data_IF_316019042215
#
_entry.id   IF_316019042215
#
_cell.length_a   1.000
_cell.length_b   1.000
_cell.length_c   1.000
_cell.angle_alpha   90.00
_cell.angle_beta   90.00
_cell.angle_gamma   90.00
#
_symmetry.space_group_name_H-M   'P 1'
#
loop_
_entity.id
_entity.type
_entity.pdbx_description
1 polymer ?
#
# COMPACT_ATOMS: atom_id res chain seq x y z
N UNK A 1 -14.09 -13.59 -9.90
CA UNK A 1 -14.17 -12.53 -9.39
C UNK A 1 -13.98 -11.23 -8.50
N UNK A 2 -12.79 -11.72 -8.17
CA UNK A 2 -11.36 -10.75 -7.45
C UNK A 2 -11.00 -10.79 -9.07
N UNK A 3 -10.14 -10.94 -9.74
CA UNK A 3 -9.20 -10.73 -10.94
C UNK A 3 -10.39 -10.35 -11.52
N UNK A 4 -12.09 -9.93 -11.75
CA UNK A 4 -12.54 -9.26 -12.31
C UNK A 4 -12.67 -8.07 -11.38
N UNK A 5 -13.21 -7.74 -10.41
CA UNK A 5 -12.77 -6.59 -9.77
C UNK A 5 -11.75 -5.84 -10.45
N UNK A 6 -10.66 -6.23 -9.97
CA UNK A 6 -9.15 -6.03 -10.14
C UNK A 6 -8.76 -6.00 -11.70
N UNK A 7 -9.33 -6.63 -12.66
CA UNK A 7 -9.13 -6.51 -14.12
C UNK A 7 -10.16 -5.30 -14.53
N UNK A 8 -11.20 -5.58 -13.88
CA UNK A 8 -12.26 -4.28 -14.30
C UNK A 8 -12.12 -3.22 -14.15
N UNK A 9 -10.95 -2.98 -12.97
CA UNK A 9 -10.61 -1.49 -12.62
C UNK A 9 -9.35 -0.94 -13.27
N UNK A 10 -8.37 -1.87 -13.96
CA UNK A 10 -7.73 -1.81 -15.37
C UNK A 10 -8.50 -1.49 -16.59
N UNK A 11 -8.99 -1.82 -16.95
CA UNK A 11 -9.88 -1.56 -18.00
C UNK A 11 -10.84 -0.60 -18.26
N UNK A 12 -11.80 -0.06 -17.01
CA UNK A 12 -12.24 1.13 -17.05
C UNK A 12 -11.70 2.29 -17.06
N UNK A 13 -10.17 2.43 -16.60
CA UNK A 13 -9.52 3.59 -17.01
C UNK A 13 -8.77 3.84 -18.33
N UNK A 14 -8.47 2.58 -19.43
CA UNK A 14 -7.89 2.40 -21.06
C UNK A 14 -8.97 3.05 -21.84
N UNK A 15 -9.90 3.28 -21.57
CA UNK A 15 -11.22 3.87 -21.96
C UNK A 15 -11.45 5.40 -22.12
N UNK A 16 -11.51 6.08 -20.70
CA UNK A 16 -10.89 7.55 -20.47
C UNK A 16 -10.32 7.95 -20.96
N UNK A 17 -9.02 7.30 -21.06
CA UNK A 17 -7.87 8.21 -21.91
C UNK A 17 -7.56 8.34 -23.03
N UNK A 18 -8.72 8.28 -24.17
CA UNK A 18 -9.04 7.80 -25.39
C UNK A 18 -10.21 9.04 -25.91
N UNK A 19 -10.70 10.02 -24.79
CA UNK A 19 -11.81 10.39 -25.38
C UNK A 19 -11.73 11.97 -25.17
N UNK A 20 -10.59 12.71 -25.11
CA UNK A 20 -10.70 13.81 -24.94
C UNK A 20 -9.96 14.74 -25.94
N UNK A 21 -9.81 14.71 -27.29
CA UNK A 21 -9.59 15.09 -28.49
C UNK A 21 -10.18 15.08 -29.92
N UNK A 22 -10.81 16.45 -29.99
CA UNK A 22 -11.61 17.64 -30.90
C UNK A 22 -12.74 18.22 -30.09
N UNK A 23 -13.21 19.62 -30.69
CA UNK A 23 -12.76 20.31 -31.45
C UNK A 23 -13.56 22.02 -30.86
N UNK A 24 -12.17 22.99 -31.11
CA UNK A 24 -12.35 24.12 -31.11
C UNK A 24 -11.67 24.67 -32.52
N UNK A 25 -12.61 25.17 -33.71
CA UNK A 25 -11.71 25.67 -34.72
C UNK A 25 -11.90 27.21 -34.69
N UNK A 26 -10.28 27.18 -34.92
CA UNK A 26 -10.07 28.88 -36.11
C UNK A 26 -10.59 29.83 -35.76
N UNK A 27 -9.18 30.71 -35.69
CA UNK A 27 -9.41 32.22 -36.06
C UNK A 27 -7.69 32.48 -36.20
N UNK A 28 -7.58 33.05 -37.23
CA UNK A 28 -6.33 32.84 -37.90
C UNK A 28 -5.75 34.33 -37.63
N UNK A 29 -3.87 34.54 -37.79
CA UNK A 29 -2.96 35.82 -38.04
C UNK A 29 -1.84 35.25 -37.67
N UNK A 30 -1.00 35.80 -38.26
CA UNK A 30 0.48 35.72 -38.76
C UNK A 30 1.14 35.81 -37.27
N UNK A 31 2.68 35.25 -37.20
CA UNK A 31 3.72 36.57 -37.28
C UNK A 31 4.91 35.54 -36.85
N UNK A 32 6.20 35.57 -37.16
CA UNK A 32 7.10 34.68 -37.48
C UNK A 32 8.08 33.94 -35.79
N UNK A 33 8.67 32.90 -36.27
CA UNK A 33 10.02 32.17 -35.50
C UNK A 33 9.98 33.01 -34.39
N UNK A 34 10.63 31.96 -33.53
CA UNK A 34 11.77 31.75 -32.81
C UNK A 34 11.97 30.10 -32.16
N UNK A 35 12.79 29.33 -32.36
CA UNK A 35 13.68 28.21 -31.88
C UNK A 35 13.93 28.20 -30.57
N UNK A 36 12.69 27.62 -29.84
CA UNK A 36 13.07 27.04 -28.46
C UNK A 36 12.91 25.31 -28.31
N UNK A 37 14.08 24.77 -28.41
CA UNK A 37 13.57 22.84 -28.11
C UNK A 37 13.06 23.00 -26.69
N UNK A 38 11.96 22.52 -27.05
CA UNK A 38 11.20 21.88 -26.04
C UNK A 38 11.59 20.49 -26.28
N UNK A 39 12.15 19.85 -25.15
CA UNK A 39 12.77 18.82 -24.98
C UNK A 39 10.91 18.12 -24.71
N UNK A 40 10.24 17.39 -25.45
CA UNK A 40 9.34 16.45 -24.62
C UNK A 40 9.57 15.66 -23.92
N UNK A 41 9.57 15.87 -23.04
CA UNK A 41 9.46 14.46 -21.79
C UNK A 41 8.54 13.52 -21.83
N UNK A 42 8.21 12.37 -22.96
CA UNK A 42 7.84 11.67 -23.06
C UNK A 42 8.00 10.83 -21.79
N UNK A 43 6.81 10.71 -20.93
CA UNK A 43 6.27 10.12 -19.85
C UNK A 43 6.14 8.68 -20.85
N UNK A 44 7.00 7.77 -20.49
CA UNK A 44 6.65 6.32 -20.86
C UNK A 44 5.71 5.77 -19.89
N UNK A 45 4.78 5.83 -20.51
CA UNK A 45 3.52 4.97 -19.41
C UNK A 45 4.23 3.90 -19.36
N UNK A 46 4.68 3.53 -18.01
CA UNK A 46 5.55 2.11 -17.98
C UNK A 46 4.36 1.00 -17.40
N UNK A 47 3.65 0.27 -18.16
CA UNK A 47 3.01 -0.55 -18.34
C UNK A 47 3.47 -2.27 -17.54
N UNK A 48 2.70 -1.86 -16.14
CA UNK A 48 2.87 -2.77 -15.26
C UNK A 48 2.20 -4.41 -15.74
N UNK A 49 2.95 -4.97 -16.35
CA UNK A 49 2.27 -6.74 -16.19
C UNK A 49 1.47 -6.84 -14.87
N UNK A 50 0.43 -7.07 -15.39
CA UNK A 50 -0.22 -7.86 -14.14
C UNK A 50 0.27 -9.35 -13.58
N UNK A 51 1.01 -9.76 -14.22
CA UNK A 51 1.13 -11.34 -13.81
C UNK A 51 2.32 -11.46 -13.47
N UNK A 52 3.13 -10.25 -12.92
CA UNK A 52 4.85 -10.53 -12.29
C UNK A 52 4.28 -9.36 -10.96
N UNK A 53 5.20 -9.80 -10.12
CA UNK A 53 5.51 -9.23 -8.87
C UNK A 53 6.63 -8.02 -9.12
N UNK A 54 6.44 -6.99 -9.05
CA UNK A 54 7.16 -6.03 -9.73
C UNK A 54 7.86 -5.74 -7.88
N UNK A 55 9.50 -5.44 -8.09
CA UNK A 55 10.15 -5.42 -6.46
C UNK A 55 10.54 -4.21 -6.51
N UNK A 56 10.91 -3.74 -5.45
CA UNK A 56 11.86 -3.00 -4.81
C UNK A 56 13.12 -2.95 -5.68
N UNK A 57 14.15 -1.43 -6.26
CA UNK A 57 15.22 -1.73 -6.49
C UNK A 57 16.18 -0.75 -5.38
N UNK A 58 17.32 -0.87 -5.29
CA UNK A 58 17.96 -0.10 -4.76
C UNK A 58 17.88 1.69 -4.86
N UNK A 59 17.30 1.89 -6.11
CA UNK A 59 17.04 3.21 -6.15
C UNK A 59 15.74 3.35 -5.82
N UNK A 60 14.86 2.43 -5.76
CA UNK A 60 13.63 2.63 -5.08
C UNK A 60 13.79 3.11 -3.13
N UNK A 61 14.96 2.26 -2.97
CA UNK A 61 14.98 2.77 -1.36
C UNK A 61 16.07 4.24 -1.30
N UNK A 62 16.77 4.34 -2.35
CA UNK A 62 17.20 6.02 -2.46
C UNK A 62 16.67 6.44 -2.58
N UNK A 63 15.31 6.90 -3.35
CA UNK A 63 14.63 7.96 -3.62
C UNK A 63 13.93 7.81 -2.16
N UNK A 64 13.34 6.91 -1.72
CA UNK A 64 12.63 7.12 -0.30
C UNK A 64 13.24 8.15 1.02
N UNK A 65 14.58 7.43 0.71
CA UNK A 65 15.48 7.75 1.85
C UNK A 65 15.51 9.39 1.54
N UNK A 66 15.71 9.81 0.66
CA UNK A 66 15.75 11.28 0.50
C UNK A 66 14.91 11.98 0.64
N UNK A 67 13.30 11.39 0.36
CA UNK A 67 12.33 12.07 0.44
C UNK A 67 12.36 12.29 1.63
N UNK A 68 12.05 11.37 2.78
CA UNK A 68 12.21 11.18 4.34
C UNK A 68 13.29 11.95 4.35
N UNK A 69 14.21 12.31 4.45
CA UNK A 69 15.76 12.75 4.96
C UNK A 69 16.05 12.03 5.95
N UNK A 70 16.25 10.41 5.60
CA UNK A 70 16.71 9.36 6.62
C UNK A 70 17.94 8.86 5.83
N UNK A 71 18.26 7.65 6.40
CA UNK A 71 19.30 6.97 5.76
C UNK A 71 18.38 5.55 5.14
N UNK A 72 19.12 4.88 4.29
CA UNK A 72 18.21 3.18 3.79
C UNK A 72 18.53 2.45 4.72
N UNK A 73 19.10 2.40 5.63
CA UNK A 73 19.40 1.49 6.72
C UNK A 73 17.76 1.71 7.50
N UNK A 74 17.69 2.70 7.65
CA UNK A 74 16.22 3.05 8.77
C UNK A 74 14.85 1.94 7.98
N UNK A 75 14.61 2.43 6.69
CA UNK A 75 14.12 2.02 6.01
C UNK A 75 13.70 0.63 5.46
N UNK A 76 14.79 -0.10 5.53
CA UNK A 76 15.21 -1.87 5.09
C UNK A 76 14.97 -2.03 6.89
N UNK A 77 15.13 -1.13 8.12
CA UNK A 77 15.10 -2.08 9.25
C UNK A 77 13.51 -2.12 9.64
N UNK A 78 12.57 -1.09 9.15
CA UNK A 78 11.01 -1.00 9.27
C UNK A 78 10.96 -2.27 8.79
N UNK A 79 11.07 -2.25 7.50
CA UNK A 79 10.56 -3.73 6.51
C UNK A 79 11.19 -4.77 7.11
N UNK A 80 12.03 -5.09 7.53
CA UNK A 80 12.35 -6.40 7.86
C UNK A 80 11.46 -6.50 9.45
N UNK A 81 10.97 -5.72 10.19
CA UNK A 81 10.14 -5.99 11.11
C UNK A 81 8.54 -6.03 10.71
N UNK A 82 8.41 -5.58 9.49
CA UNK A 82 6.85 -5.86 9.24
C UNK A 82 6.82 -6.88 7.91
N UNK A 83 7.75 -7.12 7.14
CA UNK A 83 7.41 -8.39 6.63
C UNK A 83 8.69 -9.76 6.44
N UNK A 84 9.44 -9.68 7.89
CA UNK A 84 10.21 -10.15 8.16
C UNK A 84 11.47 -10.07 6.73
N UNK A 85 12.31 -11.28 6.97
CA UNK A 85 13.82 -11.27 6.19
C UNK A 85 13.27 -11.32 4.72
N UNK A 86 12.33 -12.02 4.17
CA UNK A 86 12.26 -12.25 2.91
C UNK A 86 11.65 -10.67 2.23
N UNK A 87 11.58 -9.39 2.81
CA UNK A 87 10.71 -8.19 2.54
C UNK A 87 10.06 -8.02 1.27
N UNK A 88 9.13 -9.43 1.60
CA UNK A 88 8.01 -9.78 0.37
C UNK A 88 6.72 -8.60 0.94
N UNK A 89 6.03 -8.09 -0.39
CA UNK A 89 5.00 -7.16 -0.41
C UNK A 89 3.89 -7.91 -0.80
N UNK A 90 4.45 -9.04 -1.56
CA UNK A 90 2.97 -9.91 -2.30
C UNK A 90 3.05 -11.24 -2.08
N UNK A 91 2.04 -11.77 -1.65
CA UNK A 91 1.74 -13.54 -1.61
C UNK A 91 1.51 -14.10 -3.19
N UNK A 92 0.91 -13.35 -4.16
CA UNK A 92 1.20 -13.45 -5.54
C UNK A 92 1.22 -12.06 -6.45
N UNK A 93 1.10 -12.22 -7.70
CA UNK A 93 1.13 -11.13 -8.51
C UNK A 93 -0.58 -10.46 -8.40
N UNK A 94 -0.91 -9.01 -7.95
CA UNK A 94 -1.83 -8.26 -7.59
C UNK A 94 -1.89 -8.50 -6.57
N UNK A 95 -1.73 -9.53 -5.72
CA UNK A 95 -2.27 -9.54 -4.49
C UNK A 95 -1.62 -9.45 -3.37
N UNK A 96 -1.25 -8.48 -2.86
CA UNK A 96 -0.47 -8.14 -1.74
C UNK A 96 -0.47 -8.90 -0.43
N UNK A 97 0.48 -9.05 1.02
CA UNK A 97 0.45 -9.18 1.69
C UNK A 97 -0.79 -8.54 2.24
N UNK A 98 -1.75 -9.54 2.88
CA UNK A 98 -3.25 -8.91 4.03
C UNK A 98 -3.12 -9.21 5.39
N UNK A 99 -3.53 -8.77 6.15
CA UNK A 99 -3.98 -9.15 7.34
C UNK A 99 -5.82 -8.59 7.71
N UNK A 100 -6.77 -9.44 6.94
CA UNK A 100 -8.02 -8.93 7.62
C UNK A 100 -8.70 -8.85 8.79
N UNK A 101 -8.47 -7.48 9.87
CA UNK A 101 -8.70 -7.77 11.04
C UNK A 101 -10.28 -7.58 11.59
N UNK A 102 -10.87 -8.75 11.88
CA UNK A 102 -12.23 -8.45 12.28
C UNK A 102 -12.72 -6.87 12.91
N UNK A 103 -12.32 -6.78 14.48
CA UNK A 103 -12.84 -5.80 15.18
C UNK A 103 -13.01 -4.39 14.22
N UNK A 104 -11.04 -4.02 13.07
CA UNK A 104 -11.84 -2.97 12.64
C UNK A 104 -13.01 -2.81 11.59
N UNK A 105 -12.73 -3.82 10.75
CA UNK A 105 -14.27 -4.14 10.01
C UNK A 105 -15.03 -3.83 10.86
N UNK A 106 -15.21 -4.35 12.06
CA UNK A 106 -16.80 -4.66 12.70
C UNK A 106 -16.68 -2.31 12.34
N UNK A 107 -15.50 -2.14 13.50
CA UNK A 107 -15.72 -0.30 13.81
C UNK A 107 -16.38 -0.16 12.20
N UNK A 108 -15.31 0.21 11.08
CA UNK A 108 -15.79 0.59 10.23
C UNK A 108 -17.00 0.21 9.35
N UNK A 109 -17.64 -0.64 9.62
CA UNK A 109 -18.80 -1.35 8.91
C UNK A 109 -20.19 -0.55 9.68
N UNK A 110 -19.57 -0.40 11.04
CA UNK A 110 -20.64 0.49 11.94
C UNK A 110 -20.53 1.97 11.44
N UNK A 111 -18.98 2.19 11.31
CA UNK A 111 -18.98 3.83 10.79
C UNK A 111 -20.04 4.30 9.67
N UNK A 112 -19.98 3.20 8.76
CA UNK A 112 -21.01 3.11 7.29
C UNK A 112 -22.00 2.68 7.53
N UNK A 113 -22.87 2.32 8.72
CA UNK A 113 -24.20 2.13 9.20
C UNK A 113 -24.68 0.89 8.76
N UNK A 114 -23.52 -0.13 8.55
CA UNK A 114 -23.93 -1.73 8.05
C UNK A 114 -24.01 -2.63 9.13
N UNK A 115 -25.43 -3.22 9.46
CA UNK A 115 -25.74 -4.01 10.29
C UNK A 115 -25.24 -5.59 10.31
N UNK A 116 -23.76 -5.49 10.90
CA UNK A 116 -23.09 -6.99 10.28
C UNK A 116 -23.72 -8.51 10.71
N UNK A 117 -24.86 -8.23 12.03
CA UNK A 117 -25.25 -9.12 12.36
C UNK A 117 -26.58 -10.10 11.03
N UNK A 118 -27.07 -9.20 10.05
CA UNK A 118 -27.44 -9.70 8.83
C UNK A 118 -26.80 -10.81 8.19
N UNK A 119 -25.01 -10.70 8.49
CA UNK A 119 -24.42 -11.58 7.05
C UNK A 119 -23.67 -12.49 8.30
N UNK A 120 -23.66 -12.38 9.56
CA UNK A 120 -23.83 -13.82 10.05
C UNK A 120 -23.63 -15.66 9.80
N UNK A 121 -24.95 -15.67 8.88
CA UNK A 121 -25.04 -17.30 7.90
C UNK A 121 -23.85 -16.95 6.65
N UNK A 122 -24.33 -16.38 6.33
CA UNK A 122 -24.06 -15.64 4.30
C UNK A 122 -22.66 -15.55 4.42
N UNK A 123 -22.11 -14.84 5.23
CA UNK A 123 -21.01 -13.99 5.09
C UNK A 123 -20.11 -14.89 6.24
N UNK A 124 -19.97 -15.90 6.87
CA UNK A 124 -19.02 -17.19 7.98
C UNK A 124 -17.58 -17.03 8.38
N UNK A 125 -17.14 -16.76 7.26
CA UNK A 125 -16.09 -16.91 6.95
C UNK A 125 -15.61 -15.72 7.51
N UNK A 126 -16.08 -14.09 7.31
CA UNK A 126 -15.67 -13.30 7.30
C UNK A 126 -15.51 -13.27 9.24
N UNK A 127 -16.29 -13.59 10.04
CA UNK A 127 -16.36 -13.86 11.91
C UNK A 127 -15.55 -15.41 11.71
N UNK A 128 -15.19 -16.00 11.27
CA UNK A 128 -14.28 -16.80 11.62
C UNK A 128 -12.65 -16.37 11.68
N UNK A 129 -11.40 -17.48 12.43
CA UNK A 129 -10.62 -17.13 12.41
C UNK A 129 -9.79 -17.59 10.88
N UNK A 130 -8.51 -17.31 10.43
CA UNK A 130 -8.36 -18.09 9.13
C UNK A 130 -8.38 -19.59 9.29
N UNK A 131 -8.70 -19.63 8.22
CA UNK A 131 -8.42 -21.49 8.16
C UNK A 131 -7.73 -22.18 7.01
N UNK A 132 -5.97 -21.95 7.69
CA UNK A 132 -5.10 -22.36 6.37
C UNK A 132 -5.52 -23.88 5.96
N UNK A 133 -6.30 -24.73 6.96
CA UNK A 133 -5.85 -26.34 6.61
C UNK A 133 -7.35 -26.06 5.21
N UNK A 134 -8.02 -25.00 5.40
CA UNK A 134 -9.34 -25.47 4.38
C UNK A 134 -9.03 -24.46 2.82
N UNK A 135 -8.08 -23.79 2.82
CA UNK A 135 -7.83 -22.83 1.81
C UNK A 135 -6.23 -22.91 1.07
N UNK A 136 -5.37 -23.87 2.25
CA UNK A 136 -4.13 -24.44 1.44
C UNK A 136 -2.69 -23.40 1.93
N UNK A 137 -3.36 -22.08 2.60
CA UNK A 137 -2.23 -21.03 3.03
C UNK A 137 -2.95 -19.97 3.91
N UNK A 138 -2.28 -19.59 4.75
CA UNK A 138 -2.92 -18.11 5.74
C UNK A 138 -3.24 -17.19 4.85
N UNK A 139 -2.70 -16.84 4.30
CA UNK A 139 -2.87 -15.76 2.56
C UNK A 139 -3.86 -16.08 2.11
N UNK A 140 -4.11 -17.09 1.39
CA UNK A 140 -5.47 -17.32 1.22
C UNK A 140 -6.12 -17.62 1.79
N UNK A 141 -6.53 -17.87 3.34
CA UNK A 141 -7.52 -17.54 4.10
C UNK A 141 -7.83 -16.62 4.34
N UNK A 142 -6.58 -15.28 4.52
CA UNK A 142 -7.23 -14.26 4.52
C UNK A 142 -7.93 -13.25 3.24
N UNK A 143 -7.45 -13.78 2.20
CA UNK A 143 -7.93 -13.19 1.10
C UNK A 143 -9.42 -14.08 0.70
N UNK A 144 -9.69 -15.02 1.22
CA UNK A 144 -11.39 -15.67 1.60
C UNK A 144 -12.24 -14.65 2.42
N UNK A 145 -11.66 -14.48 3.38
CA UNK A 145 -12.40 -13.59 4.50
C UNK A 145 -12.27 -11.94 4.30
N UNK A 146 -11.30 -11.37 3.47
CA UNK A 146 -11.09 -10.22 2.80
C UNK A 146 -12.94 -10.20 1.74
N UNK A 147 -12.18 -11.45 0.88
CA UNK A 147 -13.64 -11.43 -0.61
C UNK A 147 -14.96 -11.47 -0.03
N UNK A 148 -15.26 -12.29 1.20
CA UNK A 148 -16.92 -12.38 2.09
C UNK A 148 -16.99 -10.65 2.75
N UNK A 149 -15.93 -10.36 3.17
CA UNK A 149 -16.03 -8.77 3.19
C UNK A 149 -16.53 -7.39 2.57
N UNK A 150 -16.09 -7.63 1.42
CA UNK A 150 -16.31 -6.98 0.30
C UNK A 150 -17.69 -6.65 -0.22
N UNK A 151 -18.23 -8.10 -0.14
CA UNK A 151 -19.03 -8.62 -0.38
C UNK A 151 -20.72 -7.94 0.68
N UNK A 152 -20.32 -7.52 1.46
CA UNK A 152 -21.39 -7.00 2.70
C UNK A 152 -20.84 -4.97 2.43
N UNK A 153 -19.62 -4.45 2.53
CA UNK A 153 -19.32 -3.56 2.38
C UNK A 153 -17.52 -3.06 1.79
N UNK A 154 -17.56 -3.06 0.62
CA UNK A 154 -16.13 -2.98 -0.16
C UNK A 154 -15.11 -1.82 0.61
N UNK A 155 -15.62 -0.64 1.23
CA UNK A 155 -14.93 0.56 1.67
C UNK A 155 -14.50 0.00 2.90
N UNK A 156 -15.42 -0.88 3.94
CA UNK A 156 -15.22 -1.11 5.42
C UNK A 156 -14.36 -2.37 5.07
N UNK A 157 -14.33 -3.24 4.16
CA UNK A 157 -13.46 -4.31 4.06
C UNK A 157 -12.33 -3.65 3.58
N UNK A 158 -11.96 -2.55 2.41
CA UNK A 158 -10.51 -2.21 2.88
C UNK A 158 -10.29 -1.77 3.70
N UNK A 159 -10.52 -1.11 4.91
CA UNK A 159 -10.36 0.27 6.07
C UNK A 159 -10.38 -1.05 6.72
N UNK A 160 -10.89 -2.32 7.03
CA UNK A 160 -10.64 -2.91 8.13
C UNK A 160 -9.22 -4.01 8.00
N UNK A 161 -8.46 -4.02 6.83
CA UNK A 161 -7.43 -5.02 6.08
C UNK A 161 -5.84 -4.03 6.41
N UNK A 162 -5.22 -4.60 7.08
CA UNK A 162 -4.06 -4.16 6.60
C UNK A 162 -2.80 -5.02 5.92
N UNK A 163 -2.42 -3.95 4.72
CA UNK A 163 -1.47 -4.29 3.40
C UNK A 163 -0.38 -3.90 3.40
N UNK A 164 0.09 -4.70 2.09
CA UNK A 164 1.42 -4.94 2.09
C UNK A 164 2.27 -5.27 2.25
N UNK A 165 3.94 -5.01 1.96
CA UNK A 165 5.15 -5.07 2.58
C UNK A 165 5.28 -4.49 4.39
N UNK A 166 4.41 -3.22 4.47
CA UNK A 166 4.17 -2.21 5.32
C UNK A 166 3.08 -2.48 6.15
N UNK A 167 2.34 -3.37 5.78
CA UNK A 167 1.23 -3.71 6.89
C UNK A 167 0.71 -2.09 6.75
N UNK A 168 0.16 -1.35 6.47
CA UNK A 168 -0.80 -0.48 6.73
C UNK A 168 -2.19 -0.71 6.78
N UNK A 169 -2.84 -0.10 7.59
CA UNK A 169 -4.08 -0.06 7.88
C UNK A 169 -4.67 0.90 6.64
N UNK A 170 -5.90 0.18 5.86
CA UNK A 170 -6.42 0.58 5.11
C UNK A 170 -7.32 1.79 5.71
N UNK A 171 -7.63 2.03 6.53
CA UNK A 171 -7.95 3.24 7.26
C UNK A 171 -7.48 4.24 6.99
N UNK A 172 -6.05 4.52 6.73
CA UNK A 172 -5.16 5.62 6.35
C UNK A 172 -5.19 5.82 5.34
N UNK A 173 -5.71 5.41 3.86
CA UNK A 173 -5.35 5.53 2.91
C UNK A 173 -5.15 7.16 2.44
N UNK A 174 -6.23 7.94 3.08
CA UNK A 174 -6.16 9.27 3.02
C UNK A 174 -4.26 10.26 3.66
N UNK A 175 -3.45 9.59 4.97
CA UNK A 175 -2.58 9.23 4.88
C UNK A 175 -1.66 9.32 4.49
N UNK A 176 -1.69 8.20 3.49
CA UNK A 176 -0.99 7.18 2.52
C UNK A 176 -1.23 9.14 1.16
N UNK A 177 -2.01 9.12 0.73
CA UNK A 177 -2.23 9.94 -0.22
C UNK A 177 -2.98 9.67 -0.99
N UNK A 178 -3.92 8.53 -0.72
CA UNK A 178 -4.25 7.69 -1.70
C UNK A 178 -5.90 8.71 -2.04
N UNK A 179 -6.33 8.76 -3.34
CA UNK A 179 -7.79 9.30 -4.14
C UNK A 179 -8.72 8.51 -2.77
N UNK A 180 -8.87 7.82 -2.61
CA UNK A 180 -9.84 6.78 -2.30
C UNK A 180 -9.59 5.39 -1.28
N UNK A 181 -10.53 4.63 -0.32
CA UNK A 181 -10.47 2.93 -0.41
C UNK A 181 -9.59 2.21 -1.38
N UNK A 182 -10.25 2.62 -2.16
CA UNK A 182 -10.39 1.63 -3.34
C UNK A 182 -9.10 1.76 -4.72
N UNK A 183 -8.72 2.94 -4.51
CA UNK A 183 -7.66 3.88 -5.17
C UNK A 183 -6.15 3.25 -4.26
N UNK A 184 -6.19 3.41 -2.48
CA UNK A 184 -5.19 3.18 -1.61
C UNK A 184 -5.20 0.79 -1.87
N UNK A 185 -6.33 0.76 -2.02
CA UNK A 185 -6.19 -1.23 -2.23
C UNK A 185 -5.62 -1.21 -3.55
N UNK A 186 -5.97 -0.76 -4.93
CA UNK A 186 -5.39 -0.66 -5.64
C UNK A 186 -3.38 -0.57 -6.30
N UNK A 187 -3.58 0.27 -5.71
CA UNK A 187 -2.18 1.08 -5.36
C UNK A 187 -1.20 -0.26 -4.57
N UNK A 188 -1.71 -0.64 -3.35
CA UNK A 188 -0.92 -1.79 -2.83
C UNK A 188 -1.18 -2.76 -3.35
N UNK A 189 -1.64 -3.03 -4.52
CA UNK A 189 -2.15 -4.47 -5.30
C UNK A 189 -0.82 -4.15 -6.45
N UNK A 190 -0.29 -2.95 -6.82
CA UNK A 190 0.05 -2.82 -8.22
C UNK A 190 1.64 -3.22 -8.28
N UNK A 191 2.44 -2.49 -7.13
CA UNK A 191 4.04 -3.09 -7.05
C UNK A 191 4.45 -2.73 -5.75
N UNK A 192 5.64 -3.39 -5.32
CA UNK A 192 5.79 -2.86 -4.16
C UNK A 192 6.72 -1.71 -4.05
N UNK A 193 7.04 -0.90 -5.39
CA UNK A 193 7.10 0.80 -5.23
C UNK A 193 6.23 1.18 -4.85
N UNK A 194 4.61 1.31 -5.54
CA UNK A 194 4.18 1.68 -4.64
C UNK A 194 3.50 1.71 -3.27
N UNK A 195 3.69 0.50 -3.01
CA UNK A 195 3.62 0.26 -1.34
C UNK A 195 4.68 0.99 -0.58
N UNK A 196 5.62 1.44 -1.12
CA UNK A 196 6.99 2.09 -0.23
C UNK A 196 6.83 3.71 -0.76
N UNK A 197 5.83 3.94 -1.82
CA UNK A 197 5.59 5.31 -1.61
C UNK A 197 4.13 5.89 -0.78
N UNK A 198 3.14 4.99 -1.01
CA UNK A 198 2.02 4.84 0.44
C UNK A 198 2.60 5.09 1.68
N UNK A 199 3.96 4.11 1.82
CA UNK A 199 4.22 4.35 3.53
C UNK A 199 5.25 5.30 3.61
N UNK A 200 5.65 5.77 2.62
CA UNK A 200 6.38 7.67 2.49
C UNK A 200 5.67 8.37 3.14
N UNK A 201 4.24 8.16 2.11
CA UNK A 201 3.61 9.87 2.50
C UNK A 201 3.02 9.77 3.82
N UNK A 202 2.20 8.37 4.36
CA UNK A 202 1.97 7.72 5.58
C UNK A 202 2.98 8.47 6.59
N UNK A 203 3.98 8.21 6.68
CA UNK A 203 4.99 8.76 7.62
C UNK A 203 5.14 9.90 7.42
N UNK A 204 5.17 10.86 6.51
CA UNK A 204 5.09 12.45 5.82
C UNK A 204 4.23 13.24 6.97
N UNK A 205 2.48 12.39 6.87
CA UNK A 205 1.64 12.86 6.98
C UNK A 205 1.04 12.63 8.56
N UNK A 206 1.95 11.75 9.07
CA UNK A 206 1.72 11.89 10.64
C UNK A 206 3.02 12.10 10.91
N UNK A 207 4.17 12.54 10.75
CA UNK A 207 5.36 13.32 11.32
C UNK A 207 6.10 11.92 12.15
N UNK A 208 5.94 10.86 11.51
CA UNK A 208 7.18 9.80 12.00
C UNK A 208 8.55 9.75 11.43
N UNK A 209 8.42 10.50 10.67
CA UNK A 209 10.23 10.22 9.69
C UNK A 209 10.83 10.48 10.28
N UNK A 210 10.82 11.64 11.27
CA UNK A 210 11.62 12.66 12.81
C UNK A 210 11.86 11.59 13.92
N UNK A 211 11.37 10.56 13.92
CA UNK A 211 12.05 9.39 15.09
C UNK A 211 12.81 8.60 14.15
N UNK A 212 12.59 8.45 13.00
CA UNK A 212 13.65 7.40 12.64
C UNK A 212 14.95 8.22 11.85
N UNK A 213 14.83 9.39 11.84
CA UNK A 213 16.00 10.25 11.56
C UNK A 213 16.66 10.44 12.94
N UNK A 214 16.00 10.60 14.02
CA UNK A 214 16.66 10.68 15.35
C UNK A 214 17.21 9.43 15.58
N UNK A 215 16.99 8.17 15.16
CA UNK A 215 16.71 6.69 15.54
C UNK A 215 16.52 6.17 17.06
N UNK A 216 15.36 7.24 17.10
CA UNK A 216 14.00 7.05 18.15
C UNK A 216 13.17 6.22 18.00
N UNK A 217 13.69 4.91 18.41
CA UNK A 217 13.05 3.12 17.78
C UNK A 217 11.64 3.22 18.41
N UNK A 218 12.32 3.66 19.62
CA UNK A 218 10.88 3.47 20.81
C UNK A 218 9.85 4.67 20.38
N UNK A 219 9.60 5.71 20.13
CA UNK A 219 8.91 6.58 19.79
C UNK A 219 8.24 6.28 18.03
N UNK A 220 9.46 6.02 17.42
CA UNK A 220 8.53 5.62 16.39
C UNK A 220 7.35 4.41 16.45
N UNK A 221 8.21 2.92 16.84
CA UNK A 221 7.20 2.26 17.82
C UNK A 221 6.10 2.12 18.24
N UNK A 222 5.77 2.88 19.09
CA UNK A 222 5.04 3.33 19.98
C UNK A 222 3.80 3.80 18.89
N UNK A 223 4.44 4.54 17.92
CA UNK A 223 3.32 5.14 17.02
C UNK A 223 2.94 4.54 16.05
N UNK A 224 3.74 3.82 15.52
CA UNK A 224 3.20 3.24 14.21
C UNK A 224 2.59 1.25 14.96
N UNK A 225 2.99 1.28 15.60
CA UNK A 225 2.66 -0.41 16.10
C UNK A 225 1.93 -0.20 17.55
N UNK A 226 1.60 1.11 18.02
CA UNK A 226 1.03 0.94 19.22
C UNK A 226 1.36 0.88 20.73
N UNK A 227 0.52 1.41 21.38
CA UNK A 227 1.33 0.97 22.88
C UNK A 227 1.47 -0.30 23.51
N UNK A 228 1.20 -1.35 22.64
CA UNK A 228 2.27 -2.87 23.35
C UNK A 228 3.45 -2.74 22.54
N UNK A 229 3.87 -1.79 21.98
CA UNK A 229 5.23 -1.97 21.07
C UNK A 229 6.46 -2.02 22.05
N UNK A 230 6.38 -1.92 23.24
CA UNK A 230 7.75 -2.09 24.50
C UNK A 230 7.64 -4.01 24.58
N UNK A 231 6.54 -4.39 25.15
CA UNK A 231 5.77 -5.57 25.41
C UNK A 231 6.62 -7.14 24.40
N UNK A 232 6.67 -6.41 23.25
CA UNK A 232 5.99 -6.85 21.57
C UNK A 232 7.75 -6.47 21.14
N UNK A 233 8.43 -5.93 21.84
CA UNK A 233 10.24 -5.76 21.60
C UNK A 233 10.14 -4.94 20.52
N UNK A 234 9.43 -4.51 19.59
CA UNK A 234 9.35 -3.50 18.22
C UNK A 234 10.37 -2.65 18.28
N UNK A 235 10.34 -1.71 19.30
CA UNK A 235 11.73 -0.63 19.18
C UNK A 235 12.95 -1.54 19.52
N UNK A 236 13.44 -2.60 20.35
CA UNK A 236 15.20 -3.20 20.50
C UNK A 236 14.87 -4.00 18.94
N UNK A 237 13.50 -4.63 18.39
CA UNK A 237 14.12 -5.28 16.90
C UNK A 237 14.49 -4.29 15.88
N UNK A 238 13.81 -3.42 15.54
CA UNK A 238 13.79 -2.25 14.76
C UNK A 238 15.24 -1.24 14.99
N UNK A 239 16.30 -1.06 16.40
CA UNK A 239 17.36 -1.03 16.64
C UNK A 239 18.42 -2.16 16.09
N UNK A 240 18.17 -3.48 16.02
CA UNK A 240 18.69 -4.11 15.75
C UNK A 240 19.08 -4.77 14.32
N UNK A 241 18.05 -4.60 13.75
CA UNK A 241 17.89 -4.42 11.95
C UNK A 241 18.72 -3.24 11.32
N UNK A 242 18.09 -2.03 12.36
CA UNK A 242 18.80 -0.54 11.65
C UNK A 242 20.60 -1.28 11.83
N UNK A 243 21.34 -1.61 12.93
CA UNK A 243 22.24 -2.21 13.11
C UNK A 243 23.02 -2.60 12.31
N UNK A 244 22.07 -3.80 11.56
CA UNK A 244 22.89 -5.05 10.49
C UNK A 244 22.78 -4.20 9.40
N UNK A 245 21.52 -3.16 8.82
CA UNK A 245 21.62 -2.91 7.45
C UNK A 245 23.03 -1.68 7.10
N UNK A 246 22.82 -0.98 8.47
CA UNK A 246 24.23 0.24 8.67
C UNK A 246 25.74 -0.66 8.49
N UNK A 247 26.06 -1.90 8.90
CA UNK A 247 26.90 -2.40 8.43
C UNK A 247 27.20 -3.15 7.16
N UNK A 248 25.81 -3.34 6.41
CA UNK A 248 25.87 -3.95 5.20
C UNK A 248 26.67 -2.98 4.22
N UNK A 249 25.98 -1.40 4.33
CA UNK A 249 26.09 -0.39 3.55
C UNK A 249 27.08 0.31 3.32
N UNK A 250 28.33 -0.26 4.71
CA UNK A 250 29.37 0.22 4.58
C UNK A 250 30.42 -0.70 3.74
N UNK A 251 30.20 -1.91 3.26
CA UNK A 251 31.08 -2.97 2.62
C UNK A 251 30.97 -2.92 1.34
#
# INVERSE_FOLDING_TARGET
MLEKYFLSLTRALLILTLLTSCSRSHARSSIQAQSSDSATVKEEVEIIDPTVIHRLTDDDYKQAANELGIDIASIKAVIEIEAGQTHQGFYKPNQPIINFDLPMFKKWAARHGIKLGKYSRSNAVVFARPNAKKYGSYQAAQYERLKSALSIDSIAAIEGTFWGMFQIGGFNWKKCGAESPVDFARRMSTSEKEQLELFVNFLKSNNLAKYLKAKNWAGFALRYNGPSYAKRGYHTRLAKAYSKYKKQSKK
#
